data_IF_485574590904
#
_entry.id   IF_485574590904
#
_cell.length_a   1.000
_cell.length_b   1.000
_cell.length_c   1.000
_cell.angle_alpha   90.00
_cell.angle_beta   90.00
_cell.angle_gamma   90.00
#
_symmetry.space_group_name_H-M   'P 1'
#
loop_
_entity.id
_entity.type
_entity.pdbx_description
1 polymer ?
#
# COMPACT_ATOMS: atom_id res chain seq x y z
N UNK A 1 29.07 19.25 -22.42
CA UNK A 1 28.50 18.08 -20.70
C UNK A 1 27.31 18.51 -19.98
N UNK A 2 26.46 18.67 -20.08
CA UNK A 2 24.90 18.65 -19.18
C UNK A 2 25.55 17.75 -17.99
N UNK A 3 25.51 17.52 -17.30
CA UNK A 3 24.84 16.29 -16.28
C UNK A 3 23.51 16.75 -16.06
N UNK A 4 22.68 15.87 -17.12
CA UNK A 4 21.24 15.74 -16.93
C UNK A 4 20.67 15.47 -15.29
N UNK A 5 20.86 16.55 -14.25
CA UNK A 5 20.06 16.23 -13.31
C UNK A 5 18.68 15.61 -12.91
N UNK A 6 18.87 14.16 -12.65
CA UNK A 6 17.59 13.53 -12.51
C UNK A 6 16.88 14.32 -11.51
N UNK A 7 15.71 14.50 -11.80
CA UNK A 7 14.69 15.75 -10.62
C UNK A 7 14.69 15.19 -9.42
N UNK A 8 15.55 15.41 -8.59
CA UNK A 8 15.55 14.35 -6.90
C UNK A 8 13.69 14.40 -6.83
N UNK A 9 13.30 13.49 -6.90
CA UNK A 9 11.91 13.16 -6.62
C UNK A 9 12.23 13.16 -4.76
N UNK A 10 11.21 13.82 -4.10
CA UNK A 10 11.19 13.96 -2.64
C UNK A 10 10.38 12.11 -2.42
N UNK A 11 10.92 11.88 -2.03
CA UNK A 11 10.27 10.49 -1.25
C UNK A 11 9.26 10.50 -0.58
N UNK A 12 8.61 11.45 0.05
CA UNK A 12 7.60 11.45 1.32
C UNK A 12 6.61 12.00 -0.25
N UNK A 13 6.71 12.27 -1.34
CA UNK A 13 5.64 12.57 -2.42
C UNK A 13 5.37 11.37 -3.16
N UNK A 14 6.08 10.50 -3.35
CA UNK A 14 6.13 9.45 -4.31
C UNK A 14 4.48 8.68 -4.47
N UNK A 15 3.27 8.84 -3.58
CA UNK A 15 2.32 8.34 -3.26
C UNK A 15 1.43 9.33 -3.55
N UNK A 16 1.67 10.66 -3.61
CA UNK A 16 0.64 11.26 -3.62
C UNK A 16 -0.36 11.44 -4.95
N UNK A 17 -1.71 10.93 -4.89
CA UNK A 17 -2.61 10.69 -5.47
C UNK A 17 -2.74 9.33 -6.11
N UNK A 18 -1.94 8.48 -5.21
CA UNK A 18 -2.24 7.20 -5.72
C UNK A 18 -2.81 6.77 -3.93
N UNK A 19 -3.89 5.42 -4.84
CA UNK A 19 -4.34 4.53 -3.74
C UNK A 19 -3.93 3.04 -4.30
N UNK A 20 -3.78 2.58 -2.69
CA UNK A 20 -3.05 1.26 -2.72
C UNK A 20 -3.88 0.00 -1.93
N UNK A 21 -4.17 -0.68 -2.56
CA UNK A 21 -5.19 -1.79 -1.97
C UNK A 21 -4.00 -2.76 -1.49
N UNK A 22 -4.24 -3.61 -0.29
CA UNK A 22 -3.62 -4.70 -0.03
C UNK A 22 -4.30 -5.70 0.40
N UNK A 23 -3.74 -7.09 0.00
CA UNK A 23 -4.48 -8.51 0.23
C UNK A 23 -3.73 -9.34 0.41
N UNK A 24 -3.68 -10.35 1.26
CA UNK A 24 -3.10 -11.70 1.40
C UNK A 24 -4.45 -12.50 0.99
N UNK A 25 -3.63 -13.55 -0.09
CA UNK A 25 -4.43 -14.94 -0.38
C UNK A 25 -3.56 -15.89 -0.88
N UNK A 26 -4.27 -17.03 -0.40
CA UNK A 26 -3.51 -18.35 -0.26
C UNK A 26 -3.58 -18.92 1.67
N UNK A 27 -2.42 -20.16 1.63
CA UNK A 27 -2.28 -20.47 2.39
C UNK A 27 -1.41 -19.43 3.76
N UNK A 28 -1.43 -19.51 4.96
CA UNK A 28 -0.74 -18.96 6.00
C UNK A 28 0.95 -19.02 5.66
N UNK A 29 1.47 -18.23 5.77
CA UNK A 29 3.20 -18.01 5.49
C UNK A 29 3.29 -17.05 6.69
N UNK A 30 4.84 -17.32 7.54
CA UNK A 30 5.66 -16.28 8.25
C UNK A 30 6.22 -15.07 7.44
N UNK A 31 6.01 -13.82 8.19
CA UNK A 31 6.24 -12.63 7.06
C UNK A 31 4.97 -11.93 6.59
N UNK A 32 3.99 -12.68 6.28
CA UNK A 32 2.72 -11.71 5.66
C UNK A 32 2.82 -10.37 6.58
N UNK A 33 1.98 -10.79 7.57
CA UNK A 33 1.66 -9.51 8.37
C UNK A 33 2.85 -8.34 8.11
N UNK A 34 4.34 -9.07 8.44
CA UNK A 34 5.47 -7.94 8.58
C UNK A 34 5.33 -7.00 6.98
N UNK A 35 5.06 -7.83 5.94
CA UNK A 35 5.54 -7.21 4.47
C UNK A 35 3.67 -6.32 4.51
N UNK A 36 2.13 -6.58 4.74
CA UNK A 36 1.44 -6.00 4.88
C UNK A 36 1.73 -4.64 5.54
N UNK A 37 2.39 -4.33 7.11
CA UNK A 37 2.57 -3.38 7.16
C UNK A 37 3.59 -2.52 7.37
N UNK A 38 4.95 -3.41 6.75
CA UNK A 38 5.48 -2.16 5.58
C UNK A 38 5.05 -1.69 4.30
N UNK A 39 4.07 -2.18 3.56
CA UNK A 39 3.09 -1.56 2.78
C UNK A 39 2.21 -0.41 3.24
N UNK A 40 1.69 -0.33 4.21
CA UNK A 40 1.05 0.61 4.99
C UNK A 40 1.91 1.43 4.84
N UNK A 41 2.95 1.19 6.14
CA UNK A 41 3.52 2.51 6.78
C UNK A 41 4.54 2.81 5.84
N UNK A 42 4.88 2.62 4.55
CA UNK A 42 5.41 3.29 3.40
C UNK A 42 4.61 4.05 2.37
N UNK A 43 3.53 3.46 2.10
CA UNK A 43 2.22 3.72 1.20
C UNK A 43 1.93 5.13 2.11
N UNK A 44 1.40 5.13 3.08
CA UNK A 44 0.97 6.55 4.39
C UNK A 44 2.25 7.31 4.19
N UNK A 45 3.70 6.59 4.36
CA UNK A 45 4.54 7.79 4.47
C UNK A 45 4.82 8.92 3.39
N UNK A 46 4.61 8.23 2.14
CA UNK A 46 4.54 8.76 0.82
C UNK A 46 3.68 9.28 0.28
N UNK A 47 2.32 9.46 0.99
CA UNK A 47 1.41 9.88 0.93
C UNK A 47 0.45 9.26 -0.02
N UNK A 48 0.15 7.86 -0.36
CA UNK A 48 -0.72 7.38 -0.78
C UNK A 48 -2.38 7.14 -0.05
N UNK A 49 -2.75 6.92 -0.74
CA UNK A 49 -4.34 6.24 0.58
C UNK A 49 -4.00 4.68 0.53
N UNK A 50 -4.28 4.29 1.56
CA UNK A 50 -4.09 3.04 1.56
C UNK A 50 -4.78 2.01 2.26
N UNK A 51 -5.45 1.11 1.43
CA UNK A 51 -6.52 0.29 1.75
C UNK A 51 -6.07 -1.03 2.46
N UNK A 52 -7.01 -2.12 2.94
CA UNK A 52 -6.81 -3.52 3.21
C UNK A 52 -8.32 -3.98 3.10
N UNK A 53 -7.86 -5.10 2.47
CA UNK A 53 -8.84 -6.14 1.64
C UNK A 53 -9.22 -7.68 2.45
N UNK A 54 -9.81 -7.51 3.61
CA UNK A 54 -9.90 -8.70 3.84
C UNK A 54 -10.34 -9.87 3.09
N UNK A 55 -10.65 -11.12 3.56
CA UNK A 55 -10.54 -12.18 2.78
C UNK A 55 -9.91 -12.13 1.21
N UNK A 56 -8.98 -12.05 1.13
CA UNK A 56 -8.60 -11.96 0.26
C UNK A 56 -8.94 -11.67 -1.28
N UNK A 57 -8.76 -12.47 -2.45
CA UNK A 57 -9.56 -11.81 -3.80
C UNK A 57 -10.97 -12.16 -3.35
N UNK A 58 -11.74 -12.66 -2.63
CA UNK A 58 -12.69 -12.59 -2.94
C UNK A 58 -13.22 -11.77 -1.74
N UNK A 59 -13.16 -10.71 -1.26
CA UNK A 59 -13.38 -9.97 -0.78
C UNK A 59 -12.92 -8.24 -1.70
N UNK A 60 -12.08 -8.72 -2.33
CA UNK A 60 -12.06 -7.58 -3.13
C UNK A 60 -12.64 -7.64 -4.35
N UNK A 61 -13.61 -9.00 -4.71
CA UNK A 61 -14.61 -9.32 -5.79
C UNK A 61 -15.96 -8.71 -5.30
N UNK A 62 -15.91 -9.16 -3.52
CA UNK A 62 -17.48 -8.46 -2.73
C UNK A 62 -17.58 -7.20 -2.64
N UNK A 63 -16.28 -6.65 -2.38
CA UNK A 63 -16.37 -4.92 -2.53
C UNK A 63 -16.60 -4.77 -1.17
N UNK A 64 -16.78 -3.22 -1.04
CA UNK A 64 -18.03 -2.51 -0.11
C UNK A 64 -17.32 -2.97 1.62
N UNK A 65 -17.58 -3.56 2.59
CA UNK A 65 -17.20 -3.66 3.91
C UNK A 65 -15.85 -4.58 3.70
N UNK A 66 -15.55 -5.12 2.82
CA UNK A 66 -14.52 -6.08 2.66
C UNK A 66 -13.29 -4.65 2.39
N UNK A 67 -13.52 -3.72 2.11
CA UNK A 67 -12.10 -2.81 1.68
C UNK A 67 -12.20 -1.99 2.46
N UNK A 68 -11.49 -1.69 3.67
CA UNK A 68 -11.23 -0.90 4.59
C UNK A 68 -9.97 0.34 4.48
N UNK A 69 -10.30 1.68 4.95
CA UNK A 69 -8.62 2.20 4.88
C UNK A 69 -7.61 1.52 5.81
N UNK A 70 -6.39 1.85 5.68
CA UNK A 70 -5.65 1.73 6.70
C UNK A 70 -4.77 2.65 7.23
N UNK A 71 -5.10 2.66 8.66
CA UNK A 71 -4.49 3.65 9.75
C UNK A 71 -3.36 3.18 10.30
N UNK A 72 -2.12 4.42 10.38
CA UNK A 72 -1.06 4.47 11.62
C UNK A 72 -0.98 3.63 12.42
N UNK A 73 -2.42 3.56 13.30
CA UNK A 73 -2.46 3.05 14.21
C UNK A 73 -2.75 1.64 14.84
#
# INVERSE_FOLDING_TARGET
>A
MSKDLHPTMDPTKMGLGRSIAVLTSGGDAQGMNAAVRATVRVGLYTGAKVYFVHEGYQGLVDGGGNICPATRE
#
